data_IF_177843061694
#
_entry.id   IF_177843061694
#
_cell.length_a   1.000
_cell.length_b   1.000
_cell.length_c   1.000
_cell.angle_alpha   90.00
_cell.angle_beta   90.00
_cell.angle_gamma   90.00
#
_symmetry.space_group_name_H-M   'P 1'
#
loop_
_entity.id
_entity.type
_entity.pdbx_description
1 polymer ?
#
# COMPACT_ATOMS: atom_id res chain seq x y z
N UNK A 1 7.73 4.81 23.21
CA UNK A 1 8.95 3.90 22.88
C UNK A 1 9.08 3.33 21.37
N UNK A 2 10.59 3.46 20.58
CA UNK A 2 10.81 3.29 19.06
C UNK A 2 9.86 1.85 19.03
N UNK A 3 8.79 1.95 17.95
CA UNK A 3 8.06 0.44 17.45
C UNK A 3 9.20 -0.62 17.10
N UNK A 4 9.10 -1.23 18.29
CA UNK A 4 9.87 -2.62 18.31
C UNK A 4 9.82 -3.56 16.96
N UNK A 5 8.92 -3.41 15.86
CA UNK A 5 8.60 -4.40 14.92
C UNK A 5 9.34 -3.89 13.73
N UNK A 6 10.15 -2.53 13.35
CA UNK A 6 10.95 -2.39 12.22
C UNK A 6 12.42 -2.52 12.22
N UNK A 7 13.18 -2.96 13.07
CA UNK A 7 14.17 -3.57 13.30
C UNK A 7 15.00 -4.73 12.37
N UNK A 8 15.44 -4.04 11.26
CA UNK A 8 16.39 -4.21 10.40
C UNK A 8 16.13 -4.11 9.01
N UNK A 9 15.36 -3.03 8.24
CA UNK A 9 15.06 -2.67 7.17
C UNK A 9 16.10 -1.11 6.73
N UNK A 10 17.45 -2.42 6.17
CA UNK A 10 18.51 -1.43 5.52
C UNK A 10 18.93 -1.41 4.13
N UNK A 11 17.91 -0.45 3.54
CA UNK A 11 18.15 -0.21 2.57
C UNK A 11 19.78 0.70 2.00
N UNK A 12 20.47 -0.24 0.62
CA UNK A 12 21.57 0.63 0.06
C UNK A 12 21.12 2.02 -0.21
N UNK A 13 21.78 3.25 0.47
CA UNK A 13 21.56 4.39 0.45
C UNK A 13 22.38 4.81 -0.51
N UNK A 14 22.58 4.59 -1.05
CA UNK A 14 23.94 5.65 -2.82
C UNK A 14 23.21 6.04 -3.18
N UNK A 15 22.32 5.97 -4.30
CA UNK A 15 21.62 6.01 -5.24
C UNK A 15 20.63 7.36 -5.11
N UNK A 16 19.89 7.00 -3.88
CA UNK A 16 18.87 8.28 -3.79
C UNK A 16 18.92 9.26 -2.96
N UNK A 17 19.97 9.59 -2.18
CA UNK A 17 20.67 11.10 -1.62
C UNK A 17 21.78 11.64 -2.84
N UNK A 18 21.78 11.69 -3.93
CA UNK A 18 22.63 12.36 -5.15
C UNK A 18 22.16 13.65 -4.87
N UNK A 19 23.02 14.52 -4.89
CA UNK A 19 22.86 16.08 -4.97
C UNK A 19 21.81 16.33 -6.34
N UNK A 20 22.19 15.47 -7.64
CA UNK A 20 21.43 15.83 -8.89
C UNK A 20 19.85 15.51 -9.00
N UNK A 21 19.10 14.66 -7.26
CA UNK A 21 17.74 14.54 -7.51
C UNK A 21 16.83 15.87 -7.06
N UNK A 22 17.60 16.36 -6.06
CA UNK A 22 17.33 17.45 -5.84
C UNK A 22 16.97 18.67 -6.28
N UNK A 23 18.14 18.45 -7.58
CA UNK A 23 18.16 19.77 -8.78
C UNK A 23 17.02 19.46 -9.59
N UNK A 24 16.49 18.10 -10.07
CA UNK A 24 15.93 17.48 -10.81
C UNK A 24 14.01 17.99 -9.96
N UNK A 25 13.82 17.60 -9.01
CA UNK A 25 12.74 17.97 -8.22
C UNK A 25 12.17 19.70 -8.67
N UNK A 26 12.60 20.60 -8.35
CA UNK A 26 12.51 22.02 -8.42
C UNK A 26 11.58 22.23 -9.39
N UNK A 27 11.70 21.73 -10.59
CA UNK A 27 11.24 22.20 -12.02
C UNK A 27 10.13 21.70 -12.77
N UNK A 28 9.89 20.49 -11.76
CA UNK A 28 8.38 19.28 -12.36
C UNK A 28 7.19 20.41 -12.24
N UNK A 29 6.64 20.45 -12.56
CA UNK A 29 4.93 21.07 -12.78
C UNK A 29 3.57 20.34 -12.71
N UNK A 30 4.24 18.74 -12.64
CA UNK A 30 2.88 17.83 -12.49
C UNK A 30 3.41 16.61 -11.57
N UNK A 31 2.42 15.55 -11.05
CA UNK A 31 3.09 14.92 -9.91
C UNK A 31 2.23 13.50 -10.36
N UNK A 32 2.41 12.06 -10.21
CA UNK A 32 1.61 11.42 -10.54
C UNK A 32 0.81 11.08 -9.18
N UNK A 33 -0.67 10.47 -9.52
CA UNK A 33 -1.51 9.77 -8.65
C UNK A 33 -1.97 8.33 -9.28
N UNK A 34 -2.79 7.56 -8.39
CA UNK A 34 -3.22 6.32 -8.34
C UNK A 34 -2.04 5.25 -8.55
N UNK A 35 -1.57 4.33 -8.14
CA UNK A 35 -1.10 3.33 -8.29
C UNK A 35 -0.75 2.29 -8.88
N UNK A 36 -2.34 1.80 -8.87
CA UNK A 36 -2.34 0.65 -10.10
C UNK A 36 -1.97 1.44 -11.57
N UNK A 37 -2.89 2.22 -11.36
CA UNK A 37 -2.93 3.21 -13.24
C UNK A 37 -2.34 4.39 -13.04
N UNK A 38 -0.85 4.78 -12.77
CA UNK A 38 -0.25 6.10 -12.52
C UNK A 38 -0.92 6.85 -13.65
N UNK A 39 -1.76 8.24 -13.05
CA UNK A 39 -2.09 9.25 -14.04
C UNK A 39 -1.13 10.61 -13.52
N UNK A 40 -0.83 11.08 -14.76
CA UNK A 40 0.26 12.51 -14.55
C UNK A 40 -1.32 13.71 -13.92
N UNK A 41 -1.00 14.35 -13.24
CA UNK A 41 -1.75 15.41 -13.20
C UNK A 41 -1.09 16.71 -12.76
N UNK A 42 -1.34 18.00 -12.86
CA UNK A 42 -1.05 19.68 -12.52
C UNK A 42 -0.66 19.42 -11.01
N UNK A 43 0.28 19.64 -10.68
CA UNK A 43 0.72 19.42 -9.03
C UNK A 43 -0.42 21.10 -8.02
N UNK A 44 -0.85 21.65 -8.45
CA UNK A 44 -1.56 23.21 -8.15
C UNK A 44 -2.77 22.00 -8.40
N UNK A 45 -3.51 21.58 -9.48
CA UNK A 45 -4.38 20.49 -8.74
C UNK A 45 -5.01 19.33 -8.05
N UNK A 46 -3.51 18.87 -7.33
CA UNK A 46 -3.23 18.22 -6.27
C UNK A 46 -3.73 18.71 -5.16
N UNK A 47 -2.92 20.46 -5.07
CA UNK A 47 -2.59 21.55 -3.85
C UNK A 47 -3.76 21.73 -3.81
N UNK A 48 -5.14 22.26 -4.90
CA UNK A 48 -6.34 22.33 -4.43
C UNK A 48 -6.82 21.74 -3.19
N UNK A 49 -6.69 20.11 -4.04
CA UNK A 49 -7.60 19.69 -3.03
C UNK A 49 -7.28 18.66 -1.86
N UNK A 50 -5.86 19.19 -1.47
CA UNK A 50 -5.12 18.65 0.01
C UNK A 50 -5.62 20.28 0.95
N UNK A 51 -5.64 21.02 0.01
CA UNK A 51 -6.47 22.70 1.18
C UNK A 51 -7.69 22.53 1.24
N UNK A 52 -8.69 21.51 0.90
CA UNK A 52 -9.87 21.56 0.81
C UNK A 52 -10.06 20.25 2.10
N UNK A 53 -9.12 19.39 2.86
CA UNK A 53 -9.39 18.85 3.84
C UNK A 53 -10.05 19.41 5.29
N UNK A 54 -10.59 19.28 5.59
CA UNK A 54 -11.12 19.80 6.74
C UNK A 54 -10.92 19.51 7.93
N UNK A 55 -10.35 20.43 8.65
CA UNK A 55 -9.66 20.28 10.28
C UNK A 55 -10.84 18.85 10.37
N UNK A 56 -10.10 17.67 11.75
CA UNK A 56 -10.07 16.91 12.19
C UNK A 56 -11.41 16.24 10.97
N UNK A 57 -10.75 16.01 9.67
CA UNK A 57 -11.46 14.93 8.43
C UNK A 57 -10.15 14.46 8.30
N UNK A 58 -10.57 13.10 7.87
CA UNK A 58 -9.78 12.26 6.70
C UNK A 58 -9.73 12.02 5.25
N UNK A 59 -8.78 11.72 4.48
CA UNK A 59 -8.81 11.28 3.21
C UNK A 59 -7.78 10.55 2.93
N UNK A 60 -8.57 9.79 1.76
CA UNK A 60 -7.87 8.69 1.23
C UNK A 60 -7.11 8.74 0.11
N UNK A 61 -5.91 8.09 -0.52
CA UNK A 61 -5.66 8.41 -1.83
C UNK A 61 -4.68 7.59 -1.87
N UNK A 62 -4.16 6.94 -3.44
CA UNK A 62 -3.19 6.01 -3.53
C UNK A 62 -2.36 7.68 -4.55
N UNK A 63 -1.35 6.95 -4.08
CA UNK A 63 -0.09 8.52 -4.50
C UNK A 63 1.52 8.17 -4.31
N UNK A 64 1.95 7.52 -5.84
CA UNK A 64 3.82 6.88 -5.46
C UNK A 64 3.95 8.07 -4.80
N UNK A 65 5.46 7.72 -3.93
CA UNK A 65 5.77 8.78 -3.28
C UNK A 65 6.84 9.90 -4.25
N UNK A 66 6.19 11.16 -3.80
CA UNK A 66 6.75 12.03 -4.65
C UNK A 66 7.04 13.08 -3.22
N UNK A 67 8.47 13.99 -2.72
CA UNK A 67 8.74 14.61 -1.83
C UNK A 67 8.27 16.34 -2.34
N UNK A 68 7.77 16.04 -3.55
CA UNK A 68 6.76 17.61 -3.51
C UNK A 68 5.47 17.18 -2.44
N UNK A 69 4.85 16.14 -2.99
CA UNK A 69 3.14 15.69 -1.63
C UNK A 69 4.15 15.64 -0.86
N UNK A 70 5.09 15.00 -0.19
CA UNK A 70 5.31 15.01 1.59
C UNK A 70 5.57 16.78 1.64
N UNK A 71 6.47 17.50 0.93
CA UNK A 71 6.08 18.79 1.27
C UNK A 71 4.96 19.79 1.17
N UNK A 72 4.02 19.12 0.35
CA UNK A 72 2.85 19.95 0.45
C UNK A 72 1.85 19.51 1.70
N UNK A 73 1.90 18.12 2.05
CA UNK A 73 1.51 17.43 3.13
C UNK A 73 1.73 17.94 4.62
N UNK A 74 3.13 18.17 4.48
CA UNK A 74 3.89 19.08 5.81
C UNK A 74 3.34 20.27 5.41
N UNK A 75 3.02 21.38 5.12
CA UNK A 75 2.56 22.51 4.93
C UNK A 75 1.69 22.74 5.57
N UNK A 76 0.85 21.94 4.99
CA UNK A 76 -0.96 22.07 5.28
C UNK A 76 -0.76 21.32 6.48
N UNK A 77 -0.15 20.62 7.89
CA UNK A 77 -0.11 20.18 8.80
C UNK A 77 -1.02 19.18 8.69
N UNK A 78 -0.97 18.06 7.04
CA UNK A 78 -2.03 16.68 7.89
C UNK A 78 -0.69 16.01 8.12
N UNK A 79 -1.15 14.82 9.04
CA UNK A 79 -0.61 13.75 9.50
C UNK A 79 -0.76 12.67 8.51
N UNK A 80 0.10 11.49 7.71
CA UNK A 80 -0.42 10.75 6.68
C UNK A 80 0.22 9.62 7.34
N UNK A 81 -0.96 8.51 7.22
CA UNK A 81 -0.85 7.40 7.73
C UNK A 81 -0.48 6.08 6.52
N UNK A 82 0.48 5.37 6.33
CA UNK A 82 1.01 4.87 4.95
C UNK A 82 0.87 3.31 5.53
N UNK A 83 -0.45 2.61 4.85
CA UNK A 83 -1.06 1.25 5.31
C UNK A 83 -0.04 0.56 4.26
N UNK A 84 0.21 -0.37 4.71
CA UNK A 84 0.98 -1.50 3.80
C UNK A 84 0.09 -3.07 4.08
N UNK A 85 0.44 -4.00 3.38
CA UNK A 85 -0.29 -5.15 3.42
C UNK A 85 0.70 -6.55 2.52
N UNK A 86 0.51 -7.47 3.60
CA UNK A 86 1.37 -8.52 2.14
C UNK A 86 1.03 -8.88 0.60
N UNK A 87 1.85 -8.34 -0.28
CA UNK A 87 2.09 -8.17 -1.58
C UNK A 87 1.05 -8.91 -2.10
N UNK A 88 1.73 -10.56 -1.29
CA UNK A 88 0.90 -11.41 -2.00
C UNK A 88 -0.74 -12.02 -1.72
N UNK A 89 -1.29 -11.21 -0.73
CA UNK A 89 -2.57 -10.97 -0.03
C UNK A 89 -3.53 -9.91 -0.88
N UNK A 90 -2.17 -8.56 -1.14
CA UNK A 90 -3.06 -7.44 -2.20
C UNK A 90 -3.46 -7.89 -3.38
N UNK A 91 -2.34 -8.68 -4.18
CA UNK A 91 -3.02 -9.41 -5.30
C UNK A 91 -3.60 -10.35 -5.50
N UNK A 92 -3.83 -11.38 -4.61
CA UNK A 92 -5.43 -12.09 -4.99
C UNK A 92 -7.01 -10.92 -4.21
N UNK A 93 -6.51 -10.34 -2.92
CA UNK A 93 -7.66 -9.43 -3.35
C UNK A 93 -8.03 -8.41 -4.13
N UNK A 94 -6.62 -7.67 -4.88
CA UNK A 94 -7.12 -7.00 -6.23
C UNK A 94 -7.71 -7.88 -7.67
N UNK A 95 -7.41 -9.12 -7.31
CA UNK A 95 -8.05 -10.32 -8.82
C UNK A 95 -9.76 -9.94 -8.55
N UNK A 96 -9.91 -10.57 -7.17
CA UNK A 96 -11.40 -10.62 -6.59
C UNK A 96 -12.09 -8.79 -7.23
N UNK A 97 -11.34 -8.03 -6.56
CA UNK A 97 -12.17 -6.87 -6.55
C UNK A 97 -11.94 -6.61 -8.07
N UNK A 98 -10.82 -6.84 -9.38
CA UNK A 98 -11.15 -6.41 -10.78
C UNK A 98 -12.05 -7.11 -11.24
N UNK A 99 -12.71 -8.87 -10.65
CA UNK A 99 -13.81 -9.15 -10.97
C UNK A 99 -15.08 -8.97 -10.77
N UNK A 100 -14.98 -8.67 -9.61
CA UNK A 100 -16.14 -7.79 -8.91
C UNK A 100 -16.93 -6.65 -9.28
N UNK A 101 -16.08 -5.63 -9.10
CA UNK A 101 -16.45 -4.19 -9.37
C UNK A 101 -16.58 -3.87 -10.93
N UNK A 102 -17.34 -4.30 -11.38
CA UNK A 102 -18.03 -3.57 -13.16
C UNK A 102 -17.63 -2.32 -13.65
N UNK A 103 -17.62 -1.80 -12.59
CA UNK A 103 -17.47 -0.24 -13.23
C UNK A 103 -15.58 -0.06 -13.16
N UNK A 104 -14.93 -1.07 -12.55
CA UNK A 104 -13.43 -0.86 -12.31
C UNK A 104 -12.42 -0.74 -14.04
N UNK A 105 -11.54 0.11 -14.44
CA UNK A 105 -11.15 -0.40 -15.55
C UNK A 105 -10.27 -1.39 -16.31
N UNK A 106 -10.13 -2.42 -15.07
CA UNK A 106 -9.79 -4.18 -15.52
C UNK A 106 -10.56 -4.60 -15.25
N UNK A 107 -12.11 -4.36 -15.22
CA UNK A 107 -13.09 -5.48 -14.98
C UNK A 107 -13.02 -6.72 -16.31
N UNK A 108 -13.37 -5.68 -17.71
CA UNK A 108 -13.43 -6.40 -18.45
C UNK A 108 -12.51 -7.24 -18.76
N UNK A 109 -11.03 -7.08 -18.73
CA UNK A 109 -9.67 -7.65 -19.44
C UNK A 109 -9.72 -8.90 -18.41
N UNK A 110 -9.58 -8.79 -16.64
CA UNK A 110 -9.76 -9.63 -15.90
C UNK A 110 -11.31 -11.08 -16.27
N UNK A 111 -12.36 -10.35 -17.02
CA UNK A 111 -13.17 -11.44 -16.99
C UNK A 111 -12.76 -12.14 -18.72
N UNK A 112 -12.00 -11.87 -19.52
CA UNK A 112 -11.55 -12.26 -20.59
C UNK A 112 -10.19 -13.30 -20.06
N UNK A 113 -9.86 -13.16 -18.95
CA UNK A 113 -8.64 -13.79 -18.65
C UNK A 113 -9.38 -15.50 -18.47
N UNK A 114 -8.96 -16.25 -18.77
CA UNK A 114 -9.30 -17.71 -18.65
C UNK A 114 -9.54 -18.98 -17.33
N UNK A 115 -8.60 -17.97 -16.68
CA UNK A 115 -8.73 -18.64 -15.14
C UNK A 115 -8.19 -17.63 -14.09
N UNK A 116 -8.14 -18.47 -12.98
CA UNK A 116 -7.70 -17.16 -11.58
C UNK A 116 -6.30 -17.20 -11.53
N UNK A 117 -5.30 -18.26 -12.00
CA UNK A 117 -4.18 -17.88 -12.07
C UNK A 117 -3.55 -16.96 -13.55
N UNK A 118 -4.35 -17.24 -14.79
CA UNK A 118 -3.89 -16.28 -15.84
C UNK A 118 -4.10 -14.58 -15.22
N UNK A 119 -5.24 -14.28 -14.43
CA UNK A 119 -5.79 -13.32 -13.56
C UNK A 119 -4.72 -12.66 -12.59
N UNK A 120 -4.39 -13.57 -11.82
CA UNK A 120 -3.60 -13.60 -10.86
C UNK A 120 -1.50 -13.36 -11.69
N UNK A 121 -1.45 -13.79 -12.32
CA UNK A 121 -0.25 -12.82 -13.65
C UNK A 121 -0.23 -11.90 -14.02
N UNK A 122 -1.59 -11.26 -14.42
CA UNK A 122 -1.66 -10.36 -14.65
C UNK A 122 -1.99 -9.00 -13.73
N UNK A 123 -1.65 -9.64 -12.46
CA UNK A 123 -1.88 -8.94 -11.07
C UNK A 123 -0.14 -8.65 -10.69
N UNK A 124 0.43 -9.32 -11.18
CA UNK A 124 2.06 -9.65 -10.68
C UNK A 124 2.77 -8.60 -12.05
N UNK A 125 2.44 -8.76 -13.58
CA UNK A 125 3.50 -8.29 -13.98
C UNK A 125 2.76 -6.96 -14.90
N UNK A 126 1.54 -7.10 -14.12
CA UNK A 126 0.86 -5.95 -14.92
C UNK A 126 -0.17 -5.94 -16.30
N UNK A 127 -0.77 -5.24 -16.99
CA UNK A 127 -1.74 -5.18 -18.00
C UNK A 127 -0.66 -4.12 -19.27
N UNK A 128 -1.06 -4.78 -20.29
CA UNK A 128 -0.38 -3.99 -21.68
C UNK A 128 -1.58 -4.05 -21.89
N UNK A 129 -1.58 -3.03 -23.43
CA UNK A 129 -2.40 -2.16 -24.35
C UNK A 129 -2.33 -3.37 -25.64
N UNK A 130 -2.34 -3.66 -26.61
CA UNK A 130 -2.14 -3.88 -28.07
C UNK A 130 -1.58 -3.16 -28.05
N UNK A 131 -1.43 -1.77 -27.97
CA UNK A 131 -0.28 -0.72 -28.86
C UNK A 131 1.26 -0.82 -27.76
N UNK A 132 1.31 -1.73 -26.53
CA UNK A 132 2.17 -1.61 -25.95
C UNK A 132 2.27 -0.71 -25.04
N UNK A 133 1.39 0.07 -24.46
CA UNK A 133 1.26 0.80 -23.61
C UNK A 133 0.64 0.32 -21.72
N UNK A 134 1.50 0.80 -21.48
CA UNK A 134 0.69 -0.28 -19.98
C UNK A 134 -0.68 0.56 -19.71
N UNK A 135 -1.12 -0.21 -19.43
CA UNK A 135 -2.88 -0.56 -18.90
C UNK A 135 -2.98 -0.42 -17.35
N UNK A 136 -2.29 -1.29 -16.71
CA UNK A 136 -2.14 -0.76 -15.12
C UNK A 136 -0.66 -1.88 -15.11
N UNK A 137 0.10 -0.96 -14.07
CA UNK A 137 1.20 -1.45 -13.28
C UNK A 137 1.36 -3.29 -12.20
N UNK A 138 2.38 -3.81 -12.70
CA UNK A 138 2.89 -5.06 -12.00
C UNK A 138 3.41 -5.03 -10.60
N UNK A 139 3.34 -5.68 -9.16
CA UNK A 139 3.29 -5.61 -8.45
C UNK A 139 5.04 -4.94 -8.13
N UNK A 140 5.80 -5.74 -8.77
CA UNK A 140 7.07 -4.76 -8.37
C UNK A 140 6.97 -3.11 -9.02
N UNK A 141 6.63 -3.09 -9.60
CA UNK A 141 6.51 -1.29 -10.22
C UNK A 141 5.78 -0.75 -8.93
N UNK A 142 4.30 -1.00 -8.55
CA UNK A 142 3.55 -0.36 -7.79
C UNK A 142 4.39 -0.57 -6.12
N UNK A 143 5.30 -1.52 -5.85
CA UNK A 143 6.15 -1.38 -4.49
C UNK A 143 6.55 -0.48 -4.47
N UNK A 144 7.64 -0.40 -5.60
CA UNK A 144 8.98 0.41 -6.19
C UNK A 144 8.45 1.54 -6.16
N UNK A 145 6.88 2.30 -6.64
CA UNK A 145 6.54 3.75 -6.36
C UNK A 145 6.22 3.73 -5.08
N UNK A 146 6.42 2.86 -3.65
CA UNK A 146 5.14 3.52 -2.97
C UNK A 146 6.19 3.08 -1.47
N UNK A 147 7.28 2.42 -1.74
CA UNK A 147 7.94 1.93 -0.42
C UNK A 147 8.86 3.03 0.08
N UNK A 148 9.10 3.61 -0.33
CA UNK A 148 9.84 5.25 0.08
C UNK A 148 9.02 5.79 1.34
N UNK A 149 7.58 5.59 1.20
CA UNK A 149 6.47 6.34 2.43
C UNK A 149 6.92 5.70 4.26
N UNK A 150 7.35 4.49 3.76
CA UNK A 150 7.68 3.36 5.03
C UNK A 150 8.82 4.17 5.91
N UNK A 151 10.02 4.95 4.70
CA UNK A 151 10.83 6.00 5.58
C UNK A 151 10.99 7.18 5.67
N UNK A 152 9.78 7.42 5.24
CA UNK A 152 9.23 9.09 5.04
C UNK A 152 8.87 9.95 6.95
N UNK A 153 9.75 10.65 7.31
CA UNK A 153 9.61 11.87 8.24
C UNK A 153 8.03 12.24 8.45
N UNK A 154 7.26 12.24 9.37
CA UNK A 154 6.32 12.67 9.94
C UNK A 154 4.84 11.66 9.29
N UNK A 155 5.30 10.49 8.21
CA UNK A 155 4.96 9.81 8.11
C UNK A 155 4.61 8.38 9.31
N UNK A 156 3.47 7.66 9.57
CA UNK A 156 3.05 6.71 10.17
C UNK A 156 2.80 5.49 9.09
N UNK A 157 3.34 4.28 9.36
CA UNK A 157 3.76 3.03 8.87
C UNK A 157 2.31 2.47 9.71
N UNK A 158 1.86 1.71 9.03
CA UNK A 158 1.15 0.79 9.64
C UNK A 158 1.05 -0.64 8.60
N UNK A 159 0.84 -2.02 9.38
CA UNK A 159 0.53 -3.13 8.42
C UNK A 159 -1.01 -3.34 8.87
N UNK A 160 -1.57 -3.79 7.62
CA UNK A 160 -2.85 -4.30 7.89
C UNK A 160 -2.73 -6.08 8.61
N UNK A 161 -1.97 -6.65 8.77
CA UNK A 161 -1.53 -7.98 9.58
C UNK A 161 -1.41 -7.55 11.06
N UNK A 162 -1.16 -6.36 11.48
CA UNK A 162 -1.42 -5.56 12.69
C UNK A 162 -2.51 -4.61 13.54
N UNK A 163 -3.72 -4.90 12.21
CA UNK A 163 -4.84 -4.16 12.45
C UNK A 163 -5.84 -5.17 12.83
N UNK A 164 -5.90 -5.90 12.05
CA UNK A 164 -7.03 -6.89 12.27
C UNK A 164 -7.69 -7.82 12.58
N UNK A 165 -6.38 -8.45 13.96
CA UNK A 165 -7.12 -8.58 15.41
C UNK A 165 -7.06 -10.28 14.81
N UNK A 166 -7.35 -10.89 16.24
CA UNK A 166 -7.74 -12.28 16.13
C UNK A 166 -8.67 -12.68 15.13
N UNK A 167 -9.86 -12.41 14.60
CA UNK A 167 -10.84 -12.16 14.14
C UNK A 167 -10.53 -12.59 12.23
N UNK A 168 -9.32 -12.31 11.69
CA UNK A 168 -8.76 -12.25 10.70
C UNK A 168 -7.68 -13.07 10.57
N UNK A 169 -6.94 -13.73 11.83
CA UNK A 169 -5.66 -14.50 11.93
C UNK A 169 -4.90 -13.78 12.21
N UNK A 170 -4.61 -12.18 12.74
CA UNK A 170 -3.57 -11.26 13.53
C UNK A 170 -3.68 -11.48 14.97
N UNK A 171 -2.93 -10.96 15.52
CA UNK A 171 -3.08 -10.88 16.81
C UNK A 171 -3.63 -9.63 17.56
N UNK A 172 -3.93 -9.80 18.85
CA UNK A 172 -4.88 -8.83 19.28
C UNK A 172 -4.25 -8.10 20.52
N UNK A 173 -2.79 -8.20 21.08
CA UNK A 173 -2.08 -7.44 21.81
C UNK A 173 -1.35 -6.57 20.22
N UNK A 174 -0.78 -6.99 19.36
CA UNK A 174 -0.85 -6.05 18.28
C UNK A 174 -1.12 -5.41 17.75
N UNK A 175 -2.89 -5.42 17.29
CA UNK A 175 -3.89 -4.79 17.18
C UNK A 175 -3.98 -3.58 18.11
N UNK A 176 -4.19 -3.91 19.75
CA UNK A 176 -4.19 -2.30 20.51
C UNK A 176 -2.97 -2.05 20.36
N UNK A 177 -1.98 -2.21 20.26
CA UNK A 177 -0.26 -1.65 20.21
C UNK A 177 -0.66 -0.74 19.25
N UNK A 178 -0.84 -1.40 17.99
CA UNK A 178 -1.47 -0.70 16.74
C UNK A 178 -2.17 0.48 16.44
N UNK A 179 -3.18 0.43 17.12
CA UNK A 179 -4.20 1.17 17.05
C UNK A 179 -3.90 2.40 18.53
N UNK A 180 -3.12 1.63 19.67
CA UNK A 180 -2.75 2.96 20.18
C UNK A 180 -1.89 4.04 19.38
N UNK A 181 -1.08 3.25 19.01
CA UNK A 181 0.28 3.82 18.17
C UNK A 181 -0.48 5.06 16.93
N UNK A 182 -1.79 4.53 16.09
CA UNK A 182 -2.02 5.43 15.42
C UNK A 182 -2.97 5.94 15.95
N UNK A 183 -3.31 6.64 17.36
CA UNK A 183 -4.39 7.05 18.13
C UNK A 183 -2.93 8.83 18.80
N UNK A 184 -2.27 7.89 18.88
CA UNK A 184 -1.04 9.15 19.76
C UNK A 184 -0.57 9.62 18.49
N UNK A 185 -0.30 9.18 17.32
CA UNK A 185 0.10 9.62 16.33
C UNK A 185 -0.94 10.96 15.47
N UNK A 186 -2.31 10.44 15.82
CA UNK A 186 -2.84 11.38 15.49
C UNK A 186 -2.75 12.74 16.40
N UNK A 187 -3.01 12.26 17.49
CA UNK A 187 -3.04 13.44 18.96
C UNK A 187 -4.58 12.92 19.63
N UNK A 188 -4.89 11.99 19.84
CA UNK A 188 -6.02 11.42 20.50
C UNK A 188 -5.61 10.39 21.53
N UNK A 189 -5.95 10.98 22.64
CA UNK A 189 -6.15 10.18 23.63
C UNK A 189 -6.87 8.91 23.85
N UNK A 190 -6.79 8.19 23.57
CA UNK A 190 -8.17 6.97 23.82
C UNK A 190 -7.42 6.32 25.40
N UNK A 191 -8.42 5.61 25.50
CA UNK A 191 -8.66 4.34 27.15
C UNK A 191 -8.13 2.84 26.69
N UNK A 192 -8.04 2.26 26.97
CA UNK A 192 -7.61 1.24 26.76
C UNK A 192 -8.91 0.72 26.23
N UNK A 193 -10.62 0.90 26.74
CA UNK A 193 -11.37 0.17 26.16
C UNK A 193 -11.89 1.04 25.03
N UNK A 194 -11.95 2.12 25.22
CA UNK A 194 -12.50 2.29 23.85
C UNK A 194 -11.19 2.14 22.68
N UNK A 195 -10.03 1.76 22.81
CA UNK A 195 -9.29 1.08 21.66
C UNK A 195 -9.67 -0.29 21.38
N UNK A 196 -9.76 -1.01 22.41
CA UNK A 196 -10.52 -2.38 22.70
C UNK A 196 -12.20 -2.20 21.66
N UNK A 197 -12.84 -1.55 21.79
CA UNK A 197 -14.12 -1.00 20.88
C UNK A 197 -13.98 -1.06 19.73
N UNK A 198 -12.91 -0.11 19.28
CA UNK A 198 -12.63 0.13 18.02
C UNK A 198 -12.07 -0.78 17.20
N UNK A 199 -11.27 -1.78 18.12
CA UNK A 199 -10.80 -3.03 17.36
C UNK A 199 -11.51 -4.20 17.12
N UNK A 200 -12.45 -4.28 18.07
CA UNK A 200 -13.84 -5.41 17.55
C UNK A 200 -14.61 -4.55 16.74
N UNK A 201 -14.66 -3.77 16.29
CA UNK A 201 -15.46 -2.86 15.12
C UNK A 201 -14.68 -3.45 13.82
N UNK A 202 -13.80 -3.56 13.95
CA UNK A 202 -12.87 -2.76 12.76
C UNK A 202 -12.98 -4.06 11.71
N UNK A 203 -13.32 -5.39 12.37
CA UNK A 203 -13.27 -6.97 11.63
C UNK A 203 -14.23 -7.11 10.34
N UNK A 204 -14.64 -7.06 9.35
CA UNK A 204 -16.29 -7.08 8.30
C UNK A 204 -16.64 -5.95 8.27
N UNK A 205 -15.47 -5.05 7.96
CA UNK A 205 -16.13 -3.68 7.31
C UNK A 205 -15.59 -3.35 6.30
N UNK A 206 -16.15 -2.43 5.29
CA UNK A 206 -15.73 -1.69 4.26
C UNK A 206 -16.48 -2.06 3.31
N UNK A 207 -17.21 -1.41 2.25
CA UNK A 207 -17.81 -1.44 0.75
C UNK A 207 -17.08 -2.49 0.00
N UNK A 208 -15.97 -3.08 0.31
CA UNK A 208 -14.95 -3.97 -0.53
C UNK A 208 -14.47 -5.14 0.58
N UNK A 209 -14.67 -5.45 1.52
CA UNK A 209 -14.77 -6.61 2.70
C UNK A 209 -14.96 -7.84 1.97
N UNK A 210 -13.91 -8.73 1.36
CA UNK A 210 -14.34 -10.18 1.62
C UNK A 210 -13.66 -11.28 2.29
N UNK A 211 -12.63 -11.39 2.69
CA UNK A 211 -12.18 -12.51 3.30
C UNK A 211 -11.91 -11.88 5.02
N UNK A 212 -10.84 -10.59 5.02
CA UNK A 212 -10.51 -10.06 6.10
C UNK A 212 -9.32 -10.96 6.93
N UNK A 213 -8.53 -11.63 6.01
CA UNK A 213 -8.04 -13.15 6.21
C UNK A 213 -6.40 -12.94 6.04
N UNK A 214 -5.24 -12.73 6.96
CA UNK A 214 -3.94 -12.72 6.76
C UNK A 214 -2.95 -14.07 5.98
N UNK A 215 -2.26 -13.93 4.88
CA UNK A 215 -2.12 -15.09 4.40
C UNK A 215 -2.80 -16.16 3.21
N UNK A 216 -4.03 -15.45 3.11
CA UNK A 216 -5.04 -16.04 2.05
C UNK A 216 -3.99 -16.51 1.17
N UNK A 217 -3.16 -15.99 0.42
CA UNK A 217 -2.49 -16.30 -0.99
C UNK A 217 -1.73 -17.54 -0.87
N UNK A 218 -1.76 -17.78 -0.07
CA UNK A 218 -1.25 -19.65 0.11
C UNK A 218 -2.28 -20.68 -0.43
N UNK A 219 -3.73 -19.93 -0.31
CA UNK A 219 -4.84 -21.11 -1.33
C UNK A 219 -4.77 -20.58 -2.49
N UNK A 220 -3.90 -19.33 -3.09
CA UNK A 220 -4.29 -18.90 -4.70
C UNK A 220 -2.95 -19.42 -5.28
N UNK A 221 -1.59 -19.54 -4.52
CA UNK A 221 -0.59 -19.58 -5.50
C UNK A 221 -0.08 -20.81 -5.50
N UNK A 222 0.05 -21.53 -6.81
CA UNK A 222 0.73 -22.61 -6.86
C UNK A 222 2.42 -22.26 -7.07
N UNK A 223 2.97 -23.50 -7.42
CA UNK A 223 4.49 -23.53 -7.52
C UNK A 223 4.77 -22.10 -8.61
N UNK A 224 4.63 -22.62 -9.26
CA UNK A 224 4.50 -21.19 -10.72
C UNK A 224 4.39 -20.08 -10.30
N UNK A 225 3.03 -19.49 -9.71
CA UNK A 225 2.78 -18.51 -9.47
C UNK A 225 3.86 -17.69 -8.46
N UNK A 226 4.46 -18.55 -7.84
CA UNK A 226 5.14 -18.78 -6.27
C UNK A 226 6.75 -17.89 -7.17
N UNK A 227 6.79 -18.78 -8.30
CA UNK A 227 8.30 -18.28 -8.55
C UNK A 227 8.39 -17.18 -9.46
N UNK A 228 7.22 -16.95 -10.11
CA UNK A 228 7.23 -15.59 -10.64
C UNK A 228 7.02 -14.44 -10.05
N UNK A 229 6.32 -14.59 -8.61
CA UNK A 229 6.79 -13.72 -7.86
C UNK A 229 7.64 -12.96 -6.92
N UNK A 230 8.34 -14.47 -6.55
CA UNK A 230 9.69 -13.95 -6.59
C UNK A 230 10.52 -13.68 -7.28
N UNK A 231 10.48 -13.88 -8.65
CA UNK A 231 11.24 -13.15 -10.13
C UNK A 231 11.15 -11.50 -9.62
N UNK A 232 9.92 -11.05 -9.77
CA UNK A 232 9.67 -9.95 -9.54
C UNK A 232 9.57 -9.16 -8.70
N UNK A 233 9.25 -9.73 -7.19
CA UNK A 233 8.81 -8.86 -6.26
C UNK A 233 10.01 -9.53 -5.00
N UNK A 234 10.47 -10.44 -4.89
CA UNK A 234 11.05 -10.94 -3.60
C UNK A 234 12.22 -10.31 -3.29
N UNK A 235 12.79 -9.73 -3.58
CA UNK A 235 13.49 -8.71 -2.88
C UNK A 235 12.75 -7.74 -1.86
N UNK A 236 11.42 -7.25 -2.24
CA UNK A 236 10.79 -6.45 -1.97
C UNK A 236 9.65 -7.20 -0.54
N UNK A 237 9.62 -8.63 -0.48
CA UNK A 237 8.80 -9.30 0.43
C UNK A 237 10.36 -9.13 1.52
N UNK A 238 11.44 -9.64 0.72
CA UNK A 238 12.47 -9.16 1.80
C UNK A 238 12.59 -8.09 2.83
N UNK A 239 12.87 -7.01 1.61
CA UNK A 239 12.93 -5.71 2.54
C UNK A 239 11.71 -5.49 3.38
N UNK A 240 10.54 -5.59 2.66
CA UNK A 240 8.99 -5.78 3.68
C UNK A 240 9.57 -6.38 4.63
N UNK A 241 10.00 -7.50 5.06
CA UNK A 241 9.97 -8.30 6.04
C UNK A 241 8.91 -9.20 6.08
N UNK A 242 8.29 -9.38 4.83
CA UNK A 242 7.86 -11.08 5.27
C UNK A 242 8.18 -12.44 5.01
N UNK A 243 9.62 -12.06 4.43
CA UNK A 243 10.08 -13.41 4.21
C UNK A 243 11.52 -13.06 4.05
N UNK A 244 12.03 -13.59 4.68
CA UNK A 244 13.94 -13.23 4.81
C UNK A 244 14.32 -13.94 3.94
N UNK A 245 14.30 -14.71 3.00
CA UNK A 245 14.90 -15.12 2.12
C UNK A 245 13.77 -15.89 0.55
N UNK A 246 14.53 -16.31 -0.17
CA UNK A 246 13.67 -17.08 -1.49
C UNK A 246 13.32 -18.68 -1.07
N UNK A 247 13.04 -19.03 -0.22
CA UNK A 247 13.06 -20.30 0.20
C UNK A 247 11.39 -20.29 0.92
N UNK A 248 10.28 -19.98 0.52
CA UNK A 248 9.00 -19.86 0.69
C UNK A 248 7.87 -20.47 -0.53
#
# INVERSE_FOLDING_TARGET
>A
MPDIHMKNLKLNRDLRKHPLNYILFFNHTTVLVGVDQPRRIKLKALEYKIKKIRRNSFSTGHIPYDPLVIDMLNKNRIKTLFMIRDPRDTIVSKMYFNMSLKKHFLHKHYMALGSDKERLKAAILGVKKPNGETLALGIAEKLSSVLTWLQTANVKSVRFEDLIGDRGGGDRARQMESLFSVATFIGKSLTEEEVAVIGNAMFGQGPTFRSGSIGDWRNHFDDELKELFKKESGDQLIELGYETNYDW
#
